data_IF_917983080333
#
_entry.id   IF_917983080333
#
_cell.length_a   1.000
_cell.length_b   1.000
_cell.length_c   1.000
_cell.angle_alpha   90.00
_cell.angle_beta   90.00
_cell.angle_gamma   90.00
#
_symmetry.space_group_name_H-M   'P 1'
#
loop_
_entity.id
_entity.type
_entity.pdbx_description
1 polymer ?
#
# COMPACT_ATOMS: atom_id res chain seq x y z
N UNK A 1 -10.15 -1.63 7.40
CA UNK A 1 -11.37 -1.82 7.30
C UNK A 1 -12.73 -2.68 8.15
N UNK A 2 -12.75 -3.92 8.22
CA UNK A 2 -13.15 -4.80 8.52
C UNK A 2 -14.12 -4.64 9.82
N UNK A 3 -12.79 -3.90 11.07
CA UNK A 3 -13.73 -3.44 12.35
C UNK A 3 -14.50 -2.26 12.05
N UNK A 4 -14.53 -1.01 10.94
CA UNK A 4 -15.00 -0.42 10.91
C UNK A 4 -16.30 -0.49 10.22
N UNK A 5 -16.22 -1.24 9.10
CA UNK A 5 -17.50 -2.52 8.88
C UNK A 5 -18.45 -3.11 9.68
N UNK A 6 -17.54 -3.12 10.41
CA UNK A 6 -18.69 -4.11 11.68
C UNK A 6 -19.17 -3.24 12.38
N UNK A 7 -18.89 -2.01 12.71
CA UNK A 7 -18.86 -0.67 13.61
C UNK A 7 -20.17 0.05 13.06
N UNK A 8 -19.89 -0.10 11.13
CA UNK A 8 -21.83 0.27 10.41
C UNK A 8 -22.73 -1.24 10.34
N UNK A 9 -22.59 -1.94 11.54
CA UNK A 9 -23.60 -3.12 11.35
C UNK A 9 -23.25 -4.02 10.13
N UNK A 10 -22.20 -4.00 9.63
CA UNK A 10 -21.88 -5.11 8.96
C UNK A 10 -21.48 -6.48 9.52
N UNK A 11 -21.61 -7.66 9.29
CA UNK A 11 -20.81 -8.98 9.38
C UNK A 11 -19.35 -9.14 8.64
N UNK A 12 -18.51 -8.64 9.10
CA UNK A 12 -17.05 -8.44 8.51
C UNK A 12 -16.65 -9.36 8.67
N UNK A 13 -15.68 -10.22 8.29
CA UNK A 13 -14.26 -10.52 8.35
C UNK A 13 -13.39 -10.21 7.96
N UNK A 14 -11.81 -10.55 8.18
CA UNK A 14 -10.84 -10.11 7.65
C UNK A 14 -10.10 -11.94 8.05
N UNK A 15 -9.42 -11.93 6.09
CA UNK A 15 -8.85 -13.25 6.33
C UNK A 15 -7.09 -12.96 6.17
N UNK A 16 -5.95 -13.28 6.43
CA UNK A 16 -5.17 -12.69 5.65
C UNK A 16 -4.16 -14.30 5.65
N UNK A 17 -3.07 -14.18 4.88
CA UNK A 17 -1.95 -15.06 4.32
C UNK A 17 -1.60 -15.74 5.83
N UNK A 18 -0.29 -14.62 6.19
CA UNK A 18 0.23 -14.75 7.23
C UNK A 18 0.41 -13.35 8.00
N UNK A 19 0.96 -13.96 9.56
CA UNK A 19 1.19 -12.50 9.94
C UNK A 19 2.35 -11.56 10.02
N UNK A 20 2.04 -10.16 9.28
CA UNK A 20 3.50 -9.86 9.20
C UNK A 20 3.80 -8.80 10.16
N UNK A 21 5.31 -8.31 10.20
CA UNK A 21 5.23 -7.16 11.15
C UNK A 21 5.02 -5.92 11.45
N UNK A 22 3.58 -5.63 10.25
CA UNK A 22 3.82 -4.40 9.93
C UNK A 22 1.92 -4.13 10.32
N UNK A 23 1.38 -6.26 10.66
CA UNK A 23 -0.10 -5.62 10.92
C UNK A 23 -0.84 -6.15 12.20
N UNK A 24 -0.85 -4.89 13.13
CA UNK A 24 -1.53 -5.89 14.26
C UNK A 24 -3.18 -6.35 13.96
N UNK A 25 -3.07 -7.54 14.51
CA UNK A 25 -4.65 -8.59 13.90
C UNK A 25 -5.36 -7.81 14.87
N UNK A 26 -6.45 -7.44 14.19
CA UNK A 26 -7.88 -7.50 15.48
C UNK A 26 -8.28 -8.66 15.85
N UNK A 27 -9.65 -8.48 17.07
CA UNK A 27 -10.54 -9.86 16.86
C UNK A 27 -10.82 -9.83 15.47
N UNK A 28 -10.90 -11.02 15.61
CA UNK A 28 -11.93 -12.21 14.01
C UNK A 28 -11.08 -12.08 12.63
N UNK A 29 -9.83 -11.87 13.40
CA UNK A 29 -8.78 -11.78 11.75
C UNK A 29 -7.91 -13.06 12.10
N UNK A 30 -8.45 -14.12 10.88
CA UNK A 30 -8.18 -15.44 10.36
C UNK A 30 -6.92 -15.41 9.80
N UNK A 31 -6.00 -16.05 9.92
CA UNK A 31 -4.89 -16.30 9.28
C UNK A 31 -4.65 -18.15 8.49
N UNK A 32 -4.21 -17.93 7.05
CA UNK A 32 -4.36 -19.34 6.65
C UNK A 32 -2.72 -20.04 6.37
N UNK A 33 -1.88 -19.17 6.42
CA UNK A 33 -0.65 -19.73 6.58
C UNK A 33 0.01 -20.62 7.57
N UNK A 34 0.44 -22.12 7.16
CA UNK A 34 0.44 -23.36 8.02
C UNK A 34 2.08 -23.53 8.16
N UNK A 35 2.50 -23.71 9.14
CA UNK A 35 3.77 -24.42 9.04
C UNK A 35 4.76 -25.49 7.56
N UNK A 36 3.02 -25.86 6.70
CA UNK A 36 3.50 -26.83 5.73
C UNK A 36 2.97 -26.15 4.75
N UNK A 37 3.46 -26.14 3.55
CA UNK A 37 2.84 -25.05 2.17
C UNK A 37 1.97 -25.63 1.62
N UNK A 38 1.72 -27.53 1.85
CA UNK A 38 0.66 -28.17 1.22
C UNK A 38 -0.72 -27.78 2.19
N UNK A 39 -0.69 -27.37 3.56
CA UNK A 39 -1.54 -27.02 4.74
C UNK A 39 -2.05 -25.68 3.87
N UNK A 40 -1.49 -25.03 4.36
CA UNK A 40 -1.24 -23.62 3.46
C UNK A 40 -2.44 -23.25 2.45
N UNK A 41 -2.22 -24.37 1.21
CA UNK A 41 -3.23 -24.76 0.40
C UNK A 41 -4.15 -25.02 0.33
N UNK A 42 -4.33 -25.67 1.05
CA UNK A 42 -5.36 -26.75 1.51
C UNK A 42 -6.34 -25.53 2.14
N UNK A 43 -5.87 -24.40 3.27
CA UNK A 43 -6.30 -23.93 4.04
C UNK A 43 -6.65 -21.89 2.94
N UNK A 44 -6.63 -22.39 1.64
CA UNK A 44 -6.60 -21.00 0.49
C UNK A 44 -7.82 -22.23 0.21
N UNK A 45 -7.53 -23.18 -0.55
CA UNK A 45 -9.17 -23.86 -1.04
C UNK A 45 -10.16 -23.67 -0.38
N UNK A 46 -9.78 -24.01 1.10
CA UNK A 46 -11.65 -23.81 1.71
C UNK A 46 -11.96 -22.50 2.21
N UNK A 47 -10.57 -21.46 1.99
CA UNK A 47 -11.13 -19.98 1.72
C UNK A 47 -12.00 -19.67 1.04
N UNK A 48 -11.62 -20.03 -0.29
CA UNK A 48 -12.31 -20.01 -1.59
C UNK A 48 -13.73 -20.70 -1.65
N UNK A 49 -13.61 -21.88 -1.07
CA UNK A 49 -15.10 -22.32 -1.06
C UNK A 49 -15.96 -21.58 -0.14
N UNK A 50 -15.24 -21.30 0.74
CA UNK A 50 -16.24 -20.45 1.83
C UNK A 50 -16.34 -18.96 1.42
N UNK A 51 -15.83 -18.07 0.82
CA UNK A 51 -16.05 -17.59 0.06
C UNK A 51 -17.29 -17.91 -1.07
N UNK A 52 -17.14 -19.00 -1.82
CA UNK A 52 -18.03 -19.16 -2.93
C UNK A 52 -19.73 -19.54 -2.46
N UNK A 53 -19.56 -19.96 -0.88
CA UNK A 53 -20.88 -20.00 0.19
C UNK A 53 -21.28 -19.22 0.44
N UNK A 54 -20.62 -18.02 0.64
CA UNK A 54 -20.89 -16.56 1.62
C UNK A 54 -21.90 -15.87 0.71
N UNK A 55 -22.99 -15.65 1.13
CA UNK A 55 -24.07 -14.45 0.85
C UNK A 55 -23.14 -12.50 0.99
N UNK A 56 -23.31 -11.90 0.16
CA UNK A 56 -22.72 -10.60 0.06
C UNK A 56 -21.53 -10.22 -0.69
N UNK A 57 -20.57 -9.43 -0.14
CA UNK A 57 -19.06 -9.06 -0.77
C UNK A 57 -18.09 -9.79 -0.51
N UNK A 58 -17.69 -9.99 -1.44
CA UNK A 58 -16.28 -10.32 -1.44
C UNK A 58 -15.07 -9.26 -1.73
N UNK A 59 -14.17 -8.64 -0.90
CA UNK A 59 -13.46 -7.48 -0.91
C UNK A 59 -11.77 -8.03 -0.77
N UNK A 60 -11.28 -7.98 -1.81
CA UNK A 60 -10.19 -8.87 -2.33
C UNK A 60 -9.00 -7.48 -2.47
N UNK A 61 -7.79 -7.48 -1.25
CA UNK A 61 -6.54 -6.88 -0.88
C UNK A 61 -5.47 -7.51 -1.50
N UNK A 62 -4.93 -6.39 -2.66
CA UNK A 62 -3.71 -6.73 -2.97
C UNK A 62 -3.14 -8.22 -3.82
N UNK A 63 -4.68 -8.36 -4.45
CA UNK A 63 -4.38 -9.58 -5.85
C UNK A 63 -3.97 -10.71 -5.31
N UNK A 64 -3.31 -10.99 -4.25
CA UNK A 64 -2.67 -11.96 -3.45
C UNK A 64 -3.52 -13.03 -3.59
N UNK A 65 -4.85 -12.69 -3.00
CA UNK A 65 -5.37 -14.21 -2.28
C UNK A 65 -6.04 -15.15 -2.87
N UNK A 66 -6.03 -14.71 -4.71
CA UNK A 66 -6.96 -15.31 -5.60
C UNK A 66 -5.52 -16.56 -6.04
N UNK A 67 -4.72 -16.27 -5.90
CA UNK A 67 -3.50 -17.02 -6.63
C UNK A 67 -2.80 -18.00 -5.72
N UNK A 68 -3.46 -19.35 -6.33
CA UNK A 68 -2.41 -20.54 -5.59
C UNK A 68 -1.01 -20.68 -5.85
N UNK A 69 -0.39 -20.16 -5.11
CA UNK A 69 1.05 -20.72 -5.03
C UNK A 69 1.63 -21.15 -5.55
N UNK A 70 0.91 -22.68 -6.25
CA UNK A 70 1.52 -23.56 -6.48
C UNK A 70 2.74 -23.63 -7.67
N UNK A 71 3.21 -22.00 -8.46
CA UNK A 71 4.07 -22.08 -9.41
C UNK A 71 5.31 -21.60 -9.12
N UNK A 72 4.99 -20.44 -7.99
CA UNK A 72 5.93 -19.51 -7.57
C UNK A 72 6.93 -19.66 -6.27
N UNK A 73 7.21 -20.55 -5.57
CA UNK A 73 7.83 -20.83 -4.15
C UNK A 73 7.82 -21.69 -4.25
N UNK A 74 7.59 -23.12 -5.02
CA UNK A 74 7.81 -24.55 -4.76
C UNK A 74 9.54 -24.32 -5.04
N UNK A 75 10.02 -23.95 -3.97
CA UNK A 75 11.72 -24.41 -3.99
C UNK A 75 12.25 -25.55 -4.80
N UNK A 76 12.84 -25.57 -5.68
CA UNK A 76 13.20 -27.30 -6.32
C UNK A 76 14.49 -28.22 -5.43
N UNK A 77 14.40 -27.55 -4.32
CA UNK A 77 15.13 -28.02 -3.32
C UNK A 77 13.91 -29.01 -2.17
N UNK A 78 13.04 -28.80 -2.32
CA UNK A 78 11.81 -29.34 -1.50
C UNK A 78 10.79 -30.45 -2.02
N UNK A 79 11.01 -30.33 -3.16
CA UNK A 79 10.51 -31.74 -3.62
C UNK A 79 11.07 -32.52 -4.25
N UNK A 80 11.21 -33.76 -3.95
CA UNK A 80 12.09 -35.09 -4.08
C UNK A 80 11.47 -35.41 -5.22
N UNK A 81 10.78 -34.70 -6.28
CA UNK A 81 10.03 -35.49 -7.08
C UNK A 81 10.99 -35.09 -8.43
N UNK A 82 10.43 -35.92 -9.28
CA UNK A 82 11.17 -35.74 -11.09
C UNK A 82 10.93 -34.56 -11.58
N UNK A 83 11.35 -33.97 -12.55
CA UNK A 83 11.53 -32.73 -13.28
C UNK A 83 9.78 -33.33 -13.60
N UNK A 84 9.60 -34.47 -14.46
CA UNK A 84 8.43 -34.72 -15.12
C UNK A 84 7.26 -34.37 -14.18
N UNK A 85 6.91 -35.13 -13.04
CA UNK A 85 5.92 -35.29 -11.66
C UNK A 85 5.86 -33.41 -11.30
N UNK A 86 6.85 -32.83 -10.89
CA UNK A 86 7.09 -30.96 -11.01
C UNK A 86 5.71 -30.40 -12.15
N UNK A 87 5.98 -30.94 -13.22
CA UNK A 87 5.84 -30.38 -14.48
C UNK A 87 3.91 -30.54 -14.31
N UNK A 88 3.80 -31.98 -13.82
CA UNK A 88 2.51 -32.70 -13.94
C UNK A 88 1.69 -32.12 -13.24
N UNK A 89 1.96 -31.71 -11.72
CA UNK A 89 1.13 -30.72 -10.85
C UNK A 89 1.34 -30.15 -10.83
N UNK A 90 2.49 -28.77 -11.17
CA UNK A 90 2.02 -27.98 -11.56
C UNK A 90 0.42 -28.09 -12.64
N UNK A 91 0.94 -28.57 -13.66
CA UNK A 91 -0.36 -28.32 -14.75
C UNK A 91 -1.71 -28.62 -13.96
N UNK A 92 -1.63 -29.95 -13.45
CA UNK A 92 -3.11 -30.10 -12.77
C UNK A 92 -3.44 -28.93 -11.94
N UNK A 93 -2.46 -28.71 -10.77
CA UNK A 93 -2.39 -27.35 -10.04
C UNK A 93 -3.50 -26.02 -10.69
N UNK A 94 -2.70 -25.72 -11.92
CA UNK A 94 -2.91 -24.62 -12.66
C UNK A 94 -4.24 -24.85 -13.11
N UNK A 95 -4.47 -26.14 -13.78
CA UNK A 95 -6.17 -26.49 -14.64
C UNK A 95 -7.08 -26.46 -13.64
N UNK A 96 -6.69 -27.10 -12.30
CA UNK A 96 -8.03 -27.84 -11.76
C UNK A 96 -8.04 -26.30 -10.40
N UNK A 97 -6.96 -25.95 -10.31
CA UNK A 97 -7.37 -25.58 -8.83
C UNK A 97 -6.73 -23.68 -8.95
N UNK A 98 -6.50 -23.50 -10.61
CA UNK A 98 -5.85 -22.12 -11.18
C UNK A 98 -7.03 -21.16 -10.67
N UNK A 99 -6.33 -19.92 -10.74
CA UNK A 99 -6.92 -18.63 -10.85
C UNK A 99 -8.18 -18.65 -11.65
N UNK A 100 -8.29 -18.66 -12.56
CA UNK A 100 -9.45 -19.26 -13.66
C UNK A 100 -10.72 -19.57 -13.20
N UNK A 101 -10.42 -20.93 -12.80
CA UNK A 101 -11.30 -21.72 -12.39
C UNK A 101 -12.02 -21.02 -11.13
N UNK A 102 -11.30 -20.25 -10.25
CA UNK A 102 -11.57 -19.43 -8.86
C UNK A 102 -12.42 -18.62 -9.05
N UNK A 103 -12.02 -17.73 -10.01
CA UNK A 103 -12.72 -16.33 -10.99
C UNK A 103 -13.81 -16.58 -11.36
N UNK A 104 -13.93 -17.65 -12.18
CA UNK A 104 -15.16 -18.09 -13.16
C UNK A 104 -16.23 -18.25 -11.99
N UNK A 105 -15.44 -19.04 -10.79
CA UNK A 105 -17.11 -19.75 -9.75
C UNK A 105 -17.82 -18.10 -9.16
N UNK A 106 -16.62 -17.18 -8.57
CA UNK A 106 -16.91 -16.02 -8.42
C UNK A 106 -17.47 -15.42 -9.05
N UNK A 107 -17.33 -15.43 -10.14
CA UNK A 107 -18.24 -14.43 -11.38
C UNK A 107 -19.74 -15.15 -11.21
N UNK A 108 -19.45 -16.31 -11.48
CA UNK A 108 -21.06 -17.05 -11.54
C UNK A 108 -21.80 -17.16 -10.41
N UNK A 109 -21.51 -16.73 -9.13
CA UNK A 109 -22.38 -16.03 -7.76
C UNK A 109 -22.95 -14.77 -8.26
N UNK A 110 -24.25 -14.72 -7.04
CA UNK A 110 -24.60 -13.54 -7.36
C UNK A 110 -24.42 -12.62 -6.70
N UNK A 111 -22.73 -12.53 -5.99
CA UNK A 111 -21.66 -11.65 -5.08
C UNK A 111 -21.57 -10.63 -5.54
N UNK A 112 -20.89 -9.80 -5.27
CA UNK A 112 -20.29 -8.22 -5.40
C UNK A 112 -18.77 -8.44 -5.07
N UNK A 113 -18.09 -8.78 -6.06
CA UNK A 113 -16.77 -8.37 -6.21
C UNK A 113 -16.13 -6.93 -6.26
N UNK A 114 -15.15 -6.77 -5.13
CA UNK A 114 -14.43 -5.82 -4.86
C UNK A 114 -12.78 -5.91 -4.90
N UNK A 115 -12.14 -4.74 -5.42
CA UNK A 115 -10.76 -5.08 -5.18
C UNK A 115 -10.31 -3.65 -5.38
N UNK A 116 -9.16 -3.86 -4.20
CA UNK A 116 -7.85 -2.89 -3.72
C UNK A 116 -6.74 -2.96 -4.09
N UNK A 117 -6.79 -2.66 -5.52
CA UNK A 117 -4.72 -2.54 -5.39
C UNK A 117 -4.55 -1.30 -4.46
N UNK A 118 -2.63 -1.55 -4.01
CA UNK A 118 -2.16 -1.32 -3.05
C UNK A 118 -0.65 -0.35 -3.47
N UNK A 119 -0.10 -0.81 -4.71
CA UNK A 119 0.77 -0.43 -5.28
C UNK A 119 2.06 -1.86 -6.01
N UNK A 120 3.09 -2.50 -5.50
CA UNK A 120 3.83 -2.80 -6.56
C UNK A 120 2.63 -4.43 -7.18
N UNK A 121 1.72 -4.55 -6.68
CA UNK A 121 0.43 -5.35 -7.28
C UNK A 121 -0.34 -5.51 -8.73
N UNK A 122 0.11 -3.71 -8.76
CA UNK A 122 -0.38 -2.91 -9.90
C UNK A 122 0.33 -2.60 -11.08
N UNK A 123 1.73 -2.22 -10.04
CA UNK A 123 2.62 -1.03 -10.91
C UNK A 123 3.54 -1.83 -11.44
N UNK A 124 3.32 -1.55 -12.93
CA UNK A 124 4.00 -2.00 -14.20
C UNK A 124 5.17 -1.19 -14.43
N UNK A 125 6.42 -2.01 -14.27
CA UNK A 125 7.95 -1.80 -14.20
C UNK A 125 8.24 -0.64 -15.55
N UNK A 126 7.64 -1.01 -16.61
CA UNK A 126 7.62 -0.64 -17.89
C UNK A 126 7.19 1.06 -17.55
N UNK A 127 6.14 1.26 -17.27
CA UNK A 127 5.23 2.52 -17.10
C UNK A 127 6.00 2.94 -16.63
N UNK A 128 6.80 2.84 -15.41
CA UNK A 128 7.55 3.49 -14.00
C UNK A 128 9.01 3.64 -14.93
N UNK A 129 9.36 3.19 -15.60
CA UNK A 129 10.72 3.54 -15.81
C UNK A 129 10.56 4.80 -16.92
N UNK A 130 9.55 4.29 -17.92
CA UNK A 130 9.00 5.47 -18.95
C UNK A 130 8.81 6.74 -18.40
N UNK A 131 8.20 6.87 -17.00
CA UNK A 131 7.90 7.82 -16.18
C UNK A 131 9.24 9.08 -15.40
N UNK A 132 10.02 7.74 -15.47
CA UNK A 132 11.56 8.10 -14.92
C UNK A 132 12.75 8.43 -15.72
N UNK A 133 12.86 8.30 -16.84
CA UNK A 133 13.66 7.82 -18.03
C UNK A 133 15.23 8.78 -17.94
N UNK A 134 15.08 9.76 -16.79
CA UNK A 134 15.87 10.40 -16.52
C UNK A 134 16.62 10.49 -15.11
N UNK A 135 16.26 9.75 -14.50
CA UNK A 135 17.19 9.04 -12.97
C UNK A 135 17.87 7.72 -12.82
N UNK A 136 18.69 7.31 -12.25
CA UNK A 136 19.83 6.39 -11.96
C UNK A 136 18.81 5.21 -11.75
N UNK A 137 17.91 5.94 -11.04
CA UNK A 137 16.61 4.81 -10.29
C UNK A 137 15.88 4.11 -11.66
N UNK A 138 15.62 4.60 -12.52
CA UNK A 138 15.35 3.76 -13.39
C UNK A 138 15.62 2.92 -13.73
N UNK A 139 17.11 2.33 -14.00
CA UNK A 139 18.01 2.56 -14.44
C UNK A 139 17.96 0.80 -13.65
N UNK A 140 18.40 1.29 -12.26
CA UNK A 140 18.20 -0.08 -11.55
C UNK A 140 16.70 -0.85 -11.19
N UNK A 141 16.04 0.11 -11.49
CA UNK A 141 14.45 -0.97 -11.38
C UNK A 141 14.42 -1.62 -12.71
N UNK A 142 14.74 -1.01 -13.62
CA UNK A 142 14.77 -2.24 -14.76
C UNK A 142 15.36 -3.57 -14.80
N UNK A 143 16.82 -3.77 -14.18
CA UNK A 143 17.49 -4.88 -14.01
C UNK A 143 16.73 -5.75 -13.30
N UNK A 144 16.21 -5.86 -12.32
CA UNK A 144 15.68 -7.10 -11.77
C UNK A 144 14.30 -7.00 -12.57
N UNK A 145 13.48 -6.54 -12.50
CA UNK A 145 12.19 -7.42 -13.29
C UNK A 145 11.48 -7.20 -13.88
N UNK A 146 11.69 -7.79 -15.03
CA UNK A 146 11.56 -7.77 -16.77
C UNK A 146 10.83 -9.41 -16.27
N UNK A 147 10.72 -10.05 -15.94
CA UNK A 147 9.94 -11.02 -15.82
C UNK A 147 8.74 -11.02 -14.89
N UNK A 148 8.99 -10.52 -14.13
CA UNK A 148 7.81 -9.83 -13.02
C UNK A 148 6.55 -9.31 -13.60
N UNK A 149 6.58 -8.58 -14.70
CA UNK A 149 5.78 -7.81 -15.64
C UNK A 149 4.54 -8.05 -16.02
N UNK A 150 5.00 -8.76 -17.07
CA UNK A 150 3.59 -10.00 -17.29
C UNK A 150 2.90 -10.53 -16.85
N UNK A 151 3.43 -11.02 -15.38
CA UNK A 151 2.97 -11.87 -14.43
C UNK A 151 1.60 -10.97 -13.61
N UNK A 152 2.26 -9.71 -13.50
CA UNK A 152 1.30 -8.60 -12.70
C UNK A 152 0.14 -8.04 -14.03
N UNK A 153 0.79 -7.91 -15.01
CA UNK A 153 -0.23 -7.44 -15.79
C UNK A 153 -1.56 -8.66 -15.84
N UNK A 154 -1.23 -9.60 -16.30
CA UNK A 154 -1.88 -10.77 -16.63
C UNK A 154 -3.08 -10.86 -15.73
N UNK A 155 -2.34 -10.90 -14.45
CA UNK A 155 -3.13 -10.97 -13.10
C UNK A 155 -4.28 -9.67 -13.15
N UNK A 156 -4.18 -8.31 -13.39
CA UNK A 156 -5.10 -7.49 -13.21
C UNK A 156 -6.24 -7.70 -14.28
N UNK A 157 -5.74 -8.10 -15.40
CA UNK A 157 -6.45 -8.14 -16.27
C UNK A 157 -7.58 -9.01 -15.92
N UNK A 158 -7.26 -10.63 -15.52
CA UNK A 158 -8.03 -11.50 -14.55
C UNK A 158 -8.70 -10.98 -13.35
N UNK A 159 -8.54 -10.69 -12.65
CA UNK A 159 -9.32 -9.74 -11.87
C UNK A 159 -9.91 -8.57 -12.08
N UNK A 160 -9.70 -8.29 -13.30
CA UNK A 160 -10.62 -6.85 -13.62
C UNK A 160 -12.16 -6.81 -14.22
N UNK A 161 -11.55 -8.65 -14.71
CA UNK A 161 -12.58 -8.85 -15.39
C UNK A 161 -13.89 -9.67 -14.59
N UNK A 162 -13.73 -9.25 -13.39
CA UNK A 162 -14.80 -10.22 -12.74
C UNK A 162 -14.89 -9.41 -11.49
N UNK A 163 -14.09 -8.07 -11.36
CA UNK A 163 -14.57 -7.07 -10.33
C UNK A 163 -15.97 -6.29 -10.57
N UNK A 164 -16.82 -6.10 -9.69
CA UNK A 164 -17.80 -5.07 -9.93
C UNK A 164 -16.95 -3.75 -9.61
N UNK A 165 -16.34 -3.69 -8.42
CA UNK A 165 -15.71 -2.17 -7.95
C UNK A 165 -14.50 -2.58 -8.02
N UNK A 166 -13.64 -1.61 -8.42
CA UNK A 166 -11.74 -1.75 -8.40
C UNK A 166 -11.60 -0.34 -7.92
N UNK A 167 -10.60 -0.40 -6.51
CA UNK A 167 -9.63 0.95 -5.75
C UNK A 167 -8.43 0.83 -5.98
N UNK A 168 -7.78 1.84 -5.77
CA UNK A 168 -6.52 2.16 -5.94
C UNK A 168 -6.09 2.81 -5.07
N UNK A 169 -5.19 2.85 -3.73
CA UNK A 169 -4.39 3.31 -2.92
C UNK A 169 -3.74 4.62 -3.24
N UNK A 170 -3.23 4.16 -4.59
CA UNK A 170 -2.16 4.97 -5.13
C UNK A 170 -2.55 5.39 -6.71
N UNK A 171 -2.23 6.57 -6.72
CA UNK A 171 -3.34 7.93 -7.95
C UNK A 171 -2.60 6.86 -8.71
N UNK A 172 -1.32 6.58 -9.20
CA UNK A 172 -0.65 6.22 -10.21
C UNK A 172 -1.05 5.33 -10.66
N UNK A 173 -1.87 4.21 -10.04
CA UNK A 173 -1.87 2.95 -10.73
C UNK A 173 -3.31 3.28 -11.43
N UNK A 174 -3.99 4.04 -11.19
CA UNK A 174 -5.13 4.26 -12.00
C UNK A 174 -4.98 4.88 -13.36
N UNK A 175 -3.39 4.88 -13.89
CA UNK A 175 -3.19 4.69 -15.65
C UNK A 175 -3.18 3.59 -15.89
N UNK A 176 -2.71 2.55 -15.34
CA UNK A 176 -2.83 1.73 -15.70
C UNK A 176 -3.98 0.22 -15.68
N UNK A 177 -4.73 0.87 -14.41
CA UNK A 177 -5.76 -0.15 -14.18
C UNK A 177 -6.98 0.07 -14.96
N UNK A 178 -8.33 -0.87 -14.83
CA UNK A 178 -8.86 -0.78 -15.99
C UNK A 178 -10.12 0.77 -15.85
N UNK A 179 -10.33 1.26 -16.29
CA UNK A 179 -11.40 2.38 -16.89
C UNK A 179 -12.27 1.98 -15.79
N UNK A 180 -12.93 3.13 -15.24
CA UNK A 180 -14.06 3.12 -14.10
C UNK A 180 -13.15 2.47 -12.38
N UNK A 181 -12.26 2.55 -12.72
CA UNK A 181 -11.54 2.09 -11.02
C UNK A 181 -10.96 3.45 -10.48
N UNK A 182 -11.12 3.69 -9.08
CA UNK A 182 -11.38 4.99 -8.34
C UNK A 182 -10.41 4.85 -7.51
N UNK A 183 -10.02 6.03 -7.22
CA UNK A 183 -9.25 6.59 -6.11
C UNK A 183 -9.78 6.10 -4.37
N UNK A 184 -8.99 5.52 -3.79
CA UNK A 184 -9.17 5.42 -2.18
C UNK A 184 -8.49 5.38 -1.43
N UNK A 185 -8.55 7.00 -0.58
CA UNK A 185 -7.77 7.37 0.33
C UNK A 185 -7.06 5.83 1.56
N UNK A 186 -6.22 5.89 1.73
CA UNK A 186 -5.55 4.97 2.75
C UNK A 186 -6.46 5.70 4.17
N UNK A 187 -6.85 4.19 4.68
CA UNK A 187 -7.97 4.34 5.65
C UNK A 187 -7.08 4.26 6.99
N UNK A 188 -6.16 4.86 7.96
CA UNK A 188 -5.38 4.87 9.25
C UNK A 188 -6.18 5.46 10.59
N UNK A 189 -6.23 4.73 11.72
CA UNK A 189 -6.21 5.17 12.65
C UNK A 189 -5.51 6.24 13.50
N UNK A 190 -4.14 6.48 12.94
CA UNK A 190 -3.19 7.94 13.23
C UNK A 190 -4.01 8.87 13.36
N UNK A 191 -4.67 9.51 12.50
CA UNK A 191 -5.68 10.64 13.18
C UNK A 191 -6.75 10.51 13.99
N UNK A 192 -7.15 9.40 14.82
CA UNK A 192 -7.93 9.01 16.10
C UNK A 192 -7.46 9.34 16.97
N UNK A 193 -6.38 9.57 17.61
CA UNK A 193 -5.75 9.84 18.70
C UNK A 193 -4.48 10.49 18.68
N UNK A 194 -4.30 11.73 18.08
CA UNK A 194 -3.26 12.44 17.44
C UNK A 194 -2.70 13.14 18.34
N UNK A 195 -1.30 12.77 18.51
CA UNK A 195 -0.44 13.43 19.46
C UNK A 195 0.68 14.25 19.03
N UNK A 196 0.42 15.73 19.21
CA UNK A 196 1.68 16.98 18.74
C UNK A 196 2.55 16.75 19.83
N UNK A 197 4.04 16.13 19.19
CA UNK A 197 5.27 16.35 19.72
C UNK A 197 5.96 17.19 19.63
N UNK A 198 6.21 17.68 20.34
CA UNK A 198 7.19 19.16 20.62
C UNK A 198 8.25 18.93 19.47
N UNK A 199 8.91 19.33 18.53
CA UNK A 199 10.79 19.94 17.86
C UNK A 199 10.86 19.32 19.18
N UNK A 200 12.15 18.02 18.43
CA UNK A 200 13.45 17.63 19.43
C UNK A 200 14.29 19.05 19.73
N UNK A 201 14.22 19.27 21.01
CA UNK A 201 15.24 20.27 21.57
C UNK A 201 16.81 19.81 21.05
N UNK A 202 17.22 18.66 21.01
CA UNK A 202 18.65 18.07 20.74
C UNK A 202 19.19 19.48 20.00
N UNK A 203 20.98 19.38 20.00
CA UNK A 203 21.64 20.43 19.14
C UNK A 203 21.81 19.84 17.99
N UNK A 204 21.36 18.36 17.62
CA UNK A 204 21.16 18.07 16.23
C UNK A 204 20.29 17.73 15.55
N UNK A 205 19.25 18.12 14.65
CA UNK A 205 17.96 17.91 13.62
C UNK A 205 18.07 16.56 13.24
N UNK A 206 16.88 15.65 13.49
CA UNK A 206 16.97 14.42 12.81
C UNK A 206 15.71 14.63 11.97
N UNK A 207 16.65 13.50 10.94
CA UNK A 207 15.79 13.72 9.81
C UNK A 207 15.54 11.61 9.56
N UNK A 208 14.18 11.53 9.77
CA UNK A 208 14.00 10.38 10.09
C UNK A 208 13.56 9.82 8.06
N UNK A 209 13.81 8.09 8.01
CA UNK A 209 13.64 7.39 6.64
C UNK A 209 13.31 5.96 6.92
N UNK A 210 12.25 5.34 6.30
CA UNK A 210 11.96 3.98 6.85
C UNK A 210 11.30 3.68 5.75
N UNK A 211 12.33 3.22 4.78
CA UNK A 211 12.33 2.65 3.46
C UNK A 211 12.05 0.69 3.33
N UNK A 212 10.76 0.28 2.56
CA UNK A 212 10.53 -1.15 2.80
C UNK A 212 11.18 -1.36 1.54
N UNK A 213 11.72 -0.45 1.15
CA UNK A 213 12.81 -0.90 -0.41
C UNK A 213 13.29 0.46 -0.68
N UNK A 214 14.71 0.38 -0.46
CA UNK A 214 15.60 1.45 -0.89
C UNK A 214 15.86 1.98 -2.13
N UNK A 215 15.80 1.34 -3.00
CA UNK A 215 15.91 2.05 -4.68
C UNK A 215 14.99 2.67 -4.88
N UNK A 216 13.29 2.07 -4.49
CA UNK A 216 11.98 2.40 -4.72
C UNK A 216 11.64 4.16 -4.00
N UNK A 217 12.28 4.02 -2.48
CA UNK A 217 12.31 5.12 -2.12
C UNK A 217 13.12 6.00 -1.91
N UNK A 218 14.09 6.00 -2.57
CA UNK A 218 14.97 6.95 -3.46
C UNK A 218 15.86 7.33 -1.76
N UNK A 219 15.99 5.72 -1.41
CA UNK A 219 16.69 6.23 0.16
C UNK A 219 18.54 6.49 -0.24
N UNK A 220 19.20 6.13 -1.31
CA UNK A 220 20.53 6.72 -1.59
C UNK A 220 20.52 8.49 -1.86
N UNK A 221 19.74 9.12 -2.21
CA UNK A 221 19.79 10.11 -2.35
C UNK A 221 19.35 11.03 -1.11
N UNK A 222 18.33 10.46 -0.17
CA UNK A 222 18.61 11.16 1.27
C UNK A 222 19.94 11.05 1.55
N UNK A 223 20.49 9.44 1.69
CA UNK A 223 21.74 9.48 2.75
C UNK A 223 22.34 10.73 2.20
N UNK A 224 22.98 11.06 0.62
CA UNK A 224 24.15 11.54 0.20
C UNK A 224 23.57 13.64 0.67
N UNK A 225 21.88 13.80 0.26
CA UNK A 225 21.39 15.36 0.72
C UNK A 225 21.98 15.57 2.07
N UNK A 226 21.66 14.45 3.17
CA UNK A 226 21.78 14.97 4.65
C UNK A 226 23.62 14.56 4.65
N UNK A 227 24.26 13.88 4.37
CA UNK A 227 25.58 13.68 4.15
C UNK A 227 26.35 15.23 3.50
N UNK A 228 25.51 15.68 2.08
CA UNK A 228 26.39 16.80 1.90
C UNK A 228 25.95 18.22 2.33
N UNK A 229 24.85 18.40 3.40
CA UNK A 229 24.63 19.12 4.60
C UNK A 229 25.35 19.31 5.46
N UNK A 230 25.91 18.02 6.20
CA UNK A 230 26.53 17.73 6.95
C UNK A 230 28.11 18.57 6.26
N UNK A 231 28.46 18.55 5.86
CA UNK A 231 29.69 18.85 4.79
C UNK A 231 29.80 20.55 4.97
N UNK A 232 28.61 21.10 4.86
CA UNK A 232 28.43 22.40 4.70
C UNK A 232 28.26 22.99 6.25
N UNK A 233 28.59 22.32 7.26
CA UNK A 233 28.27 22.40 8.51
C UNK A 233 26.77 22.59 9.39
N UNK A 234 25.89 22.18 8.39
CA UNK A 234 24.49 21.82 9.48
C UNK A 234 24.43 20.65 10.35
N UNK A 235 24.38 20.64 11.83
CA UNK A 235 23.60 19.90 12.66
C UNK A 235 22.66 19.21 12.20
N UNK A 236 22.68 17.82 11.36
CA UNK A 236 21.76 17.55 11.06
C UNK A 236 22.32 15.66 11.01
N UNK A 237 21.37 14.99 11.63
CA UNK A 237 21.66 13.20 11.02
C UNK A 237 20.32 12.48 10.55
N UNK A 238 20.78 11.61 9.82
CA UNK A 238 19.71 11.12 8.88
C UNK A 238 19.65 9.33 10.34
N UNK A 239 18.34 8.88 10.44
CA UNK A 239 17.99 8.01 11.03
C UNK A 239 17.23 7.08 10.24
N UNK A 240 18.16 5.71 9.88
CA UNK A 240 17.35 5.17 8.87
C UNK A 240 16.25 3.82 10.21
N UNK A 241 14.92 3.81 9.66
CA UNK A 241 14.38 2.93 10.22
C UNK A 241 13.60 1.89 9.22
N UNK A 242 14.44 0.79 9.56
CA UNK A 242 14.81 -0.54 9.24
C UNK A 242 14.39 -1.14 9.49
N UNK A 243 13.96 -2.98 9.73
CA UNK A 243 14.14 -3.94 10.20
C UNK A 243 13.44 -4.05 11.71
N UNK A 244 12.48 -3.21 11.73
CA UNK A 244 12.34 -3.06 13.15
C UNK A 244 10.78 -3.33 13.28
N UNK A 245 10.45 -3.86 14.45
CA UNK A 245 8.74 -3.92 15.26
C UNK A 245 8.26 -2.64 14.32
N UNK A 246 6.65 -3.15 14.35
CA UNK A 246 5.81 -2.00 14.24
C UNK A 246 6.14 -0.89 15.11
N UNK A 247 6.06 -1.36 16.73
CA UNK A 247 5.74 -0.50 17.62
C UNK A 247 7.30 -0.15 17.82
N UNK A 248 8.05 -0.58 17.17
CA UNK A 248 9.54 0.14 17.34
C UNK A 248 10.15 1.11 16.33
N UNK A 249 9.40 0.88 15.33
CA UNK A 249 9.71 1.49 14.46
C UNK A 249 8.52 3.11 14.66
N UNK A 250 7.12 2.91 15.54
CA UNK A 250 6.95 4.64 15.89
C UNK A 250 7.19 4.63 17.24
N UNK A 251 8.19 4.22 17.98
CA UNK A 251 8.91 4.66 18.81
C UNK A 251 10.07 5.88 17.84
N UNK A 252 10.81 5.19 17.45
CA UNK A 252 11.20 5.95 16.23
C UNK A 252 11.17 6.89 15.30
N UNK A 253 9.76 7.40 15.34
CA UNK A 253 8.99 8.36 14.66
C UNK A 253 8.58 9.42 15.50
N UNK A 254 8.68 8.98 17.00
CA UNK A 254 8.68 10.04 17.46
C UNK A 254 9.55 10.94 17.91
N UNK A 255 11.33 10.23 17.82
CA UNK A 255 12.32 10.99 18.06
C UNK A 255 13.03 11.85 17.00
N UNK A 256 12.19 11.85 15.40
CA UNK A 256 12.62 12.55 14.33
C UNK A 256 12.05 13.86 14.31
N UNK A 257 12.91 14.85 13.66
CA UNK A 257 12.29 16.13 13.37
C UNK A 257 11.48 16.56 12.44
N UNK A 258 11.92 15.48 11.23
CA UNK A 258 11.19 15.84 9.98
C UNK A 258 11.23 14.06 9.46
N UNK A 259 10.44 13.81 8.22
CA UNK A 259 9.97 12.21 7.60
C UNK A 259 10.51 12.40 6.40
N UNK A 260 11.20 12.23 5.62
CA UNK A 260 11.21 12.04 4.31
C UNK A 260 10.54 10.47 3.79
N UNK A 261 9.18 10.69 2.96
CA UNK A 261 8.95 9.36 3.01
C UNK A 261 9.50 8.46 1.64
N UNK A 262 9.40 9.46 0.40
CA UNK A 262 9.99 8.91 -0.73
C UNK A 262 10.32 10.03 -1.93
N UNK A 263 11.02 9.77 -2.79
CA UNK A 263 11.59 10.50 -3.93
C UNK A 263 11.08 10.73 -5.24
N UNK A 264 10.40 9.27 -5.81
CA UNK A 264 10.19 8.07 -6.87
C UNK A 264 8.30 8.47 -7.14
N UNK A 265 7.62 8.25 -6.27
CA UNK A 265 6.82 7.14 -6.80
C UNK A 265 5.93 8.41 -7.07
N UNK A 266 5.69 9.38 -6.79
CA UNK A 266 4.77 10.19 -6.93
C UNK A 266 3.62 10.43 -6.20
N UNK A 267 3.55 9.94 -4.93
CA UNK A 267 2.66 9.59 -3.89
C UNK A 267 2.95 9.13 -2.82
N UNK A 268 2.53 9.57 -1.40
CA UNK A 268 2.94 9.48 -0.04
C UNK A 268 2.35 8.01 0.54
N UNK A 269 2.85 7.04 1.26
CA UNK A 269 2.36 6.05 1.71
C UNK A 269 2.21 6.21 3.13
N UNK A 270 1.43 5.12 4.01
CA UNK A 270 1.20 5.16 4.93
C UNK A 270 2.00 5.53 6.65
N UNK A 271 3.59 5.38 5.98
CA UNK A 271 4.08 6.27 7.64
C UNK A 271 4.00 7.38 7.15
N UNK A 272 4.10 8.42 6.28
CA UNK A 272 3.65 9.49 6.25
C UNK A 272 2.55 10.42 7.03
N UNK A 273 1.60 9.01 7.18
CA UNK A 273 -0.19 9.61 7.86
C UNK A 273 0.46 9.56 9.47
N UNK A 274 1.23 8.54 9.70
CA UNK A 274 1.37 8.22 11.19
C UNK A 274 2.33 9.16 11.54
N UNK A 275 3.25 9.67 10.91
CA UNK A 275 4.26 11.00 11.30
C UNK A 275 3.47 12.09 11.39
N UNK A 276 2.73 12.02 10.30
CA UNK A 276 1.75 13.74 10.35
C UNK A 276 1.26 13.38 11.63
N UNK A 277 0.59 12.52 12.69
CA UNK A 277 -0.53 12.13 13.20
C UNK A 277 -0.05 12.62 14.35
N UNK A 278 1.89 12.54 14.67
CA UNK A 278 2.69 13.16 15.76
C UNK A 278 3.25 14.30 15.18
N UNK A 279 2.68 15.14 14.50
CA UNK A 279 2.58 16.56 14.32
C UNK A 279 4.10 17.15 13.47
N UNK A 280 4.69 15.99 12.87
CA UNK A 280 6.13 16.16 12.45
C UNK A 280 5.72 16.68 11.01
N UNK A 281 6.69 17.51 10.38
CA UNK A 281 6.44 18.08 8.52
C UNK A 281 7.38 16.32 8.22
N UNK A 282 6.23 16.33 6.86
CA UNK A 282 6.43 15.20 6.11
C UNK A 282 7.14 15.70 4.26
N UNK A 283 8.17 15.63 4.08
CA UNK A 283 8.65 15.85 2.68
C UNK A 283 8.55 14.25 1.59
N UNK A 284 7.70 14.49 0.82
CA UNK A 284 7.48 13.26 -0.33
C UNK A 284 7.57 13.98 -1.89
N UNK A 285 7.56 12.95 -2.79
CA UNK A 285 7.79 13.46 -4.28
C UNK A 285 5.93 13.28 -4.32
N UNK A 286 5.87 14.23 -4.75
CA UNK A 286 4.56 14.26 -5.24
C UNK A 286 3.81 15.01 -6.70
N UNK A 287 3.98 13.87 -7.45
CA UNK A 287 3.57 14.32 -8.84
C UNK A 287 3.33 13.24 -9.63
N UNK A 288 3.24 13.63 -10.88
CA UNK A 288 2.74 12.48 -11.93
C UNK A 288 1.39 12.38 -12.36
N UNK A 289 0.83 12.42 -13.69
CA UNK A 289 -0.45 11.98 -14.47
C UNK A 289 -1.83 11.33 -13.84
N UNK A 290 -1.62 10.62 -12.61
CA UNK A 290 -2.43 10.02 -11.68
C UNK A 290 -2.71 11.27 -10.75
N UNK A 291 -2.22 12.03 -10.44
CA UNK A 291 -2.89 13.55 -9.29
C UNK A 291 -4.39 13.55 -9.76
N UNK A 292 -4.35 13.59 -11.27
CA UNK A 292 -5.96 14.00 -11.95
C UNK A 292 -6.63 13.31 -11.38
N UNK A 293 -6.72 11.71 -10.51
CA UNK A 293 -7.66 10.63 -9.88
C UNK A 293 -7.94 11.44 -8.72
N UNK A 294 -7.04 12.06 -8.09
CA UNK A 294 -7.29 12.66 -6.75
C UNK A 294 -8.20 13.81 -6.78
N UNK A 295 -9.35 13.92 -5.55
CA UNK A 295 -9.75 15.51 -5.66
C UNK A 295 -9.29 16.12 -5.42
N UNK A 296 -9.56 17.31 -6.02
CA UNK A 296 -8.52 18.16 -6.34
C UNK A 296 -8.76 19.37 -4.68
N UNK A 297 -10.04 19.22 -3.99
CA UNK A 297 -9.79 19.52 -2.77
C UNK A 297 -8.76 18.69 -1.75
N UNK A 298 -8.53 17.28 -1.96
CA UNK A 298 -7.44 16.91 -0.91
C UNK A 298 -6.12 17.01 -1.42
N UNK A 299 -5.92 17.45 -2.58
CA UNK A 299 -4.75 17.93 -2.79
C UNK A 299 -4.02 19.59 -2.51
N UNK A 300 -5.46 20.42 -2.81
CA UNK A 300 -5.43 21.64 -2.22
C UNK A 300 -4.86 21.75 -0.66
N UNK A 301 -5.53 20.68 0.18
CA UNK A 301 -5.20 20.73 1.67
C UNK A 301 -4.12 20.00 2.14
N UNK A 302 -3.41 19.06 1.02
CA UNK A 302 -2.18 18.25 1.24
C UNK A 302 -1.12 18.92 1.88
N UNK A 303 -0.81 18.65 3.42
CA UNK A 303 0.37 19.11 3.79
C UNK A 303 1.80 18.89 3.54
N UNK A 304 1.92 18.36 2.91
CA UNK A 304 3.20 17.59 2.52
C UNK A 304 4.11 18.58 1.56
N UNK A 305 4.86 18.81 2.25
CA UNK A 305 6.10 19.21 1.48
C UNK A 305 7.01 18.33 0.53
N UNK A 306 6.47 18.93 -0.99
CA UNK A 306 6.85 18.29 -2.10
C UNK A 306 8.29 18.59 -2.73
N UNK A 307 9.22 16.93 -2.33
CA UNK A 307 10.44 17.27 -2.58
C UNK A 307 11.01 16.35 -3.84
N UNK A 308 11.74 16.35 -4.27
CA UNK A 308 12.56 15.39 -5.31
C UNK A 308 14.22 15.07 -5.05
N UNK A 309 14.66 14.26 -6.01
CA UNK A 309 16.09 14.27 -5.49
C UNK A 309 16.91 15.55 -5.90
N UNK A 310 16.50 16.55 -6.66
CA UNK A 310 17.13 17.99 -6.91
C UNK A 310 16.19 18.98 -5.89
N UNK A 311 15.67 18.96 -5.42
CA UNK A 311 14.96 20.07 -4.24
C UNK A 311 15.22 19.69 -2.67
N UNK A 312 15.19 18.32 -2.67
CA UNK A 312 15.38 17.96 -1.38
C UNK A 312 16.57 18.41 -0.32
N UNK A 313 17.86 19.23 -0.72
CA UNK A 313 18.41 19.50 0.16
C UNK A 313 17.60 21.09 0.69
N UNK A 314 17.75 21.57 -0.39
CA UNK A 314 16.82 22.83 0.11
C UNK A 314 15.14 22.82 0.66
N UNK A 315 14.52 21.77 0.43
CA UNK A 315 13.77 21.75 1.02
C UNK A 315 13.79 21.73 2.95
N UNK A 316 14.90 20.27 2.95
CA UNK A 316 15.55 20.43 4.27
C UNK A 316 15.99 21.26 5.23
N UNK A 317 16.96 22.26 4.54
CA UNK A 317 17.60 23.49 4.95
C UNK A 317 15.85 24.09 5.38
N UNK A 318 15.04 24.22 4.49
CA UNK A 318 13.65 25.39 4.66
C UNK A 318 12.93 24.98 6.03
N UNK A 319 12.64 23.32 6.06
CA UNK A 319 12.25 22.78 7.34
C UNK A 319 13.00 23.20 8.52
N UNK A 320 14.45 22.83 8.59
CA UNK A 320 15.60 23.38 9.96
C UNK A 320 15.23 24.83 9.84
N UNK A 321 14.63 25.55 9.40
CA UNK A 321 14.42 27.23 9.37
C UNK A 321 13.47 27.65 9.80
N UNK A 322 12.12 26.64 9.82
CA UNK A 322 11.04 26.95 10.04
C UNK A 322 10.63 27.62 11.52
N UNK A 323 9.97 28.44 11.83
CA UNK A 323 10.09 29.14 13.33
C UNK A 323 8.75 28.18 13.61
N UNK A 324 8.84 28.12 15.19
CA UNK A 324 7.43 27.41 15.80
C UNK A 324 6.08 27.77 15.27
N UNK A 325 6.12 28.84 15.21
CA UNK A 325 4.31 28.86 14.39
C UNK A 325 4.29 28.19 12.69
N UNK A 326 5.48 28.42 12.32
CA UNK A 326 4.93 27.99 11.10
C UNK A 326 4.81 26.15 11.11
N UNK A 327 5.84 25.63 11.97
CA UNK A 327 5.88 24.07 12.44
C UNK A 327 4.36 23.66 12.87
N UNK A 328 4.04 24.61 14.20
CA UNK A 328 3.04 24.83 14.34
C UNK A 328 1.66 24.43 13.49
N UNK A 329 1.53 25.30 12.36
CA UNK A 329 0.86 25.93 11.65
C UNK A 329 0.57 24.51 10.32
N UNK A 330 1.92 24.07 10.26
CA UNK A 330 1.87 22.78 9.20
C UNK A 330 1.48 21.69 10.26
N UNK A 331 2.06 21.27 11.10
CA UNK A 331 0.77 20.26 12.21
C UNK A 331 -0.67 20.36 12.41
N UNK A 332 -0.82 21.27 12.78
CA UNK A 332 -2.59 21.42 12.52
C UNK A 332 -3.25 20.93 11.22
N UNK A 333 -2.29 21.61 10.31
CA UNK A 333 -2.62 21.33 8.49
C UNK A 333 -3.11 19.64 8.50
N UNK A 334 -2.20 18.87 8.89
CA UNK A 334 -1.54 17.59 9.03
C UNK A 334 -2.86 17.15 9.77
N UNK A 335 -3.21 17.53 10.85
CA UNK A 335 -4.10 16.47 11.42
C UNK A 335 -5.47 16.81 10.83
N UNK A 336 -5.72 18.33 10.91
CA UNK A 336 -7.04 18.67 9.83
C UNK A 336 -7.02 17.19 8.55
N UNK A 337 -5.87 17.17 7.83
CA UNK A 337 -6.16 16.10 6.42
C UNK A 337 -6.23 14.82 7.06
N UNK A 338 -5.33 14.36 7.98
CA UNK A 338 -5.75 13.22 8.01
C UNK A 338 -7.60 13.28 8.82
N UNK A 339 -8.00 13.84 9.59
CA UNK A 339 -9.18 13.57 9.95
C UNK A 339 -10.49 13.54 8.94
N UNK A 340 -9.98 14.91 7.73
CA UNK A 340 -10.79 15.29 6.63
C UNK A 340 -10.96 13.73 5.41
N UNK A 341 -9.47 13.51 5.02
CA UNK A 341 -9.08 12.58 4.50
C UNK A 341 -8.87 10.92 4.29
N UNK A 342 -8.25 10.51 5.88
CA UNK A 342 -7.69 9.22 5.96
C UNK A 342 -8.66 9.13 7.44
N UNK A 343 -9.78 9.28 7.52
CA UNK A 343 -10.43 8.88 8.53
C UNK A 343 -11.33 7.97 8.17
N UNK A 344 -10.58 6.45 8.99
CA UNK A 344 -11.24 4.76 8.82
C UNK A 344 -12.81 4.78 8.68
N UNK A 345 -13.40 5.79 9.55
CA UNK A 345 -14.71 5.70 9.49
C UNK A 345 -15.38 6.26 8.20
N UNK A 346 -15.02 7.08 7.85
CA UNK A 346 -15.68 7.79 6.49
C UNK A 346 -15.27 7.09 5.37
N UNK A 347 -13.92 6.84 5.46
CA UNK A 347 -13.71 5.34 4.20
C UNK A 347 -14.55 4.53 4.08
N UNK A 348 -15.05 3.63 5.35
CA UNK A 348 -15.45 2.78 5.68
C UNK A 348 -17.24 2.50 5.15
N UNK A 349 -17.62 3.94 5.30
CA UNK A 349 -18.93 4.44 4.62
C UNK A 349 -19.18 4.53 3.28
N UNK A 350 -17.68 5.05 2.82
CA UNK A 350 -17.94 5.10 1.37
C UNK A 350 -18.22 3.80 0.91
N UNK A 351 -17.37 2.72 1.13
CA UNK A 351 -17.17 1.40 0.70
C UNK A 351 -18.30 1.07 0.84
N UNK A 352 -18.60 0.65 2.02
CA UNK A 352 -20.03 0.12 2.63
C UNK A 352 -21.26 0.58 1.65
N UNK A 353 -21.10 2.12 1.36
CA UNK A 353 -22.43 2.70 0.13
C UNK A 353 -22.10 1.68 -1.09
N UNK A 354 -21.02 2.17 -1.37
CA UNK A 354 -20.77 1.58 -3.00
C UNK A 354 -20.88 -0.30 -2.80
N UNK A 355 -20.74 -1.31 -1.70
CA UNK A 355 -21.32 -2.51 -1.72
C UNK A 355 -22.74 -2.59 -1.74
N UNK A 356 -23.39 -1.68 -1.07
CA UNK A 356 -25.18 -1.93 -0.58
C UNK A 356 -25.56 -1.24 -2.56
N UNK A 357 -24.89 -0.14 -3.38
CA UNK A 357 -25.23 -0.39 -4.42
C UNK A 357 -25.07 -1.31 -5.29
N UNK A 358 -24.02 -2.13 -5.48
CA UNK A 358 -23.44 -3.18 -6.03
C UNK A 358 -24.86 -4.30 -6.19
N UNK A 359 -25.02 -4.49 -4.71
CA UNK A 359 -25.37 -5.40 -4.55
C UNK A 359 -27.20 -5.41 -5.04
N UNK A 360 -27.63 -4.09 -4.61
CA UNK A 360 -28.82 -3.31 -4.93
C UNK A 360 -29.14 -3.79 -6.65
N UNK A 361 -28.04 -3.41 -7.33
CA UNK A 361 -28.17 -3.31 -8.94
C UNK A 361 -28.30 -5.07 -9.23
N UNK A 362 -27.70 -5.83 -8.45
CA UNK A 362 -27.31 -7.40 -9.27
C UNK A 362 -28.72 -7.97 -8.63
N UNK A 363 -29.16 -7.55 -7.05
CA UNK A 363 -30.87 -8.49 -6.92
C UNK A 363 -31.55 -7.66 -8.17
N UNK A 364 -31.90 -6.80 -8.21
CA UNK A 364 -32.96 -6.20 -9.48
C UNK A 364 -32.38 -6.82 -10.82
N UNK A 365 -31.33 -7.25 -11.10
CA UNK A 365 -30.93 -8.43 -12.74
C UNK A 365 -30.82 -7.05 -13.54
N UNK A 366 -29.89 -5.45 -12.82
CA UNK A 366 -29.80 -4.60 -14.08
C UNK A 366 -27.91 -4.62 -14.49
N UNK A 367 -27.49 -5.83 -14.14
CA UNK A 367 -25.87 -5.86 -14.64
C UNK A 367 -26.27 -7.33 -15.35
#
# INVERSE_FOLDING_TARGET
>A
MSKYENLLGLESTLTCESPNLYTNFHEGTSCFQSSSTWKTELNRINLIKKSVCFDGVVHLNNGRFITPYFGERLHPKELAYSKWMRKLIRFYARSLLGIEYSLSRLKNTSKAIFLTFQGSDARETKCFVEKHQHSRLAEEVIGRSGKTNDSIRRKKMLLAGIADKIYSLNPDLLEVLPKGSEFLPYATEAGLNPKILPFNQSSEFVVGHAPTHRIVKGTAEIIRAVQNLRSKGFKVRLELIEGLSREDAQKKYQEIDLFVDQLVIGWYGVVSLEVMALGKPVLCFIKGRGLRFVPARMLSDLPIINADENSLEEKLVGVMQMSSEERQSLAERGLAYLKEWHDPTKIAQRVVGDYRKVLSSKDHGII
#
